data_IF_506692886811
#
_entry.id   IF_506692886811
#
_cell.length_a   1.000
_cell.length_b   1.000
_cell.length_c   1.000
_cell.angle_alpha   90.00
_cell.angle_beta   90.00
_cell.angle_gamma   90.00
#
_symmetry.space_group_name_H-M   'P 1'
#
loop_
_entity.id
_entity.type
_entity.pdbx_description
1 polymer ?
#
# COMPACT_ATOMS: atom_id res chain seq x y z
N UNK A 1 -44.07 -35.82 15.73
CA UNK A 1 -43.25 -35.77 14.64
C UNK A 1 -43.59 -34.18 13.73
N UNK A 2 -44.22 -33.41 14.69
CA UNK A 2 -44.44 -31.79 14.13
C UNK A 2 -43.08 -30.70 14.47
N UNK A 3 -42.82 -30.97 15.40
CA UNK A 3 -41.44 -30.50 15.95
C UNK A 3 -40.33 -30.59 14.83
N UNK A 4 -39.65 -31.60 14.70
CA UNK A 4 -38.27 -32.00 13.95
C UNK A 4 -38.60 -30.73 12.49
N UNK A 5 -39.74 -30.78 11.94
CA UNK A 5 -40.17 -30.08 10.62
C UNK A 5 -39.75 -28.69 10.59
N UNK A 6 -40.38 -28.40 12.06
CA UNK A 6 -40.24 -26.83 12.27
C UNK A 6 -38.23 -26.28 12.45
N UNK A 7 -37.78 -27.43 13.07
CA UNK A 7 -36.53 -27.52 13.44
C UNK A 7 -35.60 -27.46 11.94
N UNK A 8 -36.36 -28.10 10.93
CA UNK A 8 -35.29 -28.74 10.00
C UNK A 8 -35.54 -27.41 8.94
N UNK A 9 -36.99 -26.33 9.03
CA UNK A 9 -37.05 -25.38 8.21
C UNK A 9 -35.86 -24.41 8.13
N UNK A 10 -35.82 -24.15 9.88
CA UNK A 10 -34.95 -23.05 10.66
C UNK A 10 -33.77 -23.13 9.86
N UNK A 11 -32.92 -24.49 10.02
CA UNK A 11 -31.67 -24.71 9.93
C UNK A 11 -31.63 -24.66 8.39
N UNK A 12 -32.59 -25.18 7.24
CA UNK A 12 -32.02 -24.93 6.00
C UNK A 12 -32.50 -23.48 5.77
N UNK A 13 -33.11 -22.51 6.28
CA UNK A 13 -33.16 -20.88 5.91
C UNK A 13 -31.60 -20.13 6.68
N UNK A 14 -30.55 -21.08 7.63
CA UNK A 14 -29.65 -20.33 7.84
C UNK A 14 -28.41 -20.53 6.90
N UNK A 15 -28.51 -21.58 6.01
CA UNK A 15 -27.35 -22.03 4.88
C UNK A 15 -27.48 -21.03 3.86
N UNK A 16 -28.86 -20.33 3.66
CA UNK A 16 -28.74 -19.68 2.45
C UNK A 16 -27.92 -18.19 2.12
N UNK A 17 -27.12 -17.69 2.97
CA UNK A 17 -26.52 -16.07 2.87
C UNK A 17 -25.33 -16.52 2.49
N UNK A 18 -25.03 -16.88 1.15
CA UNK A 18 -24.25 -16.99 0.12
C UNK A 18 -23.52 -15.89 -0.12
N UNK A 19 -23.60 -14.86 0.52
CA UNK A 19 -23.56 -13.51 0.05
C UNK A 19 -22.22 -13.30 -0.89
N UNK A 20 -22.72 -12.94 -2.61
CA UNK A 20 -21.80 -12.77 -3.69
C UNK A 20 -21.17 -11.92 -3.12
N UNK A 21 -19.80 -11.97 -3.02
CA UNK A 21 -17.94 -10.97 -2.59
C UNK A 21 -18.17 -10.31 -4.07
N UNK A 22 -17.65 -8.70 -3.97
CA UNK A 22 -17.35 -8.11 -4.37
C UNK A 22 -15.65 -7.61 -3.63
N UNK A 23 -15.11 -7.21 -5.04
CA UNK A 23 -13.47 -6.45 -4.81
C UNK A 23 -13.47 -4.98 -4.65
N UNK A 24 -12.91 -4.45 -3.13
CA UNK A 24 -12.80 -3.46 -3.15
C UNK A 24 -11.49 -2.82 -3.16
N UNK A 25 -10.53 -3.65 -3.46
CA UNK A 25 -9.32 -3.54 -3.90
C UNK A 25 -8.18 -4.18 -4.29
N UNK A 26 -7.34 -3.86 -5.54
CA UNK A 26 -6.74 -4.69 -6.59
C UNK A 26 -5.31 -4.31 -6.49
N UNK A 27 -4.02 -5.01 -6.80
CA UNK A 27 -3.09 -4.94 -7.57
C UNK A 27 -2.40 -4.47 -6.18
N UNK A 28 -2.00 -5.38 -5.06
CA UNK A 28 -1.72 -4.69 -3.64
C UNK A 28 -0.51 -5.70 -3.58
N UNK A 29 0.48 -5.04 -2.75
CA UNK A 29 1.17 -6.11 -2.83
C UNK A 29 0.74 -6.86 -0.96
N UNK A 30 1.66 -7.61 -0.77
CA UNK A 30 1.08 -8.78 0.64
C UNK A 30 0.98 -7.30 1.76
N UNK A 31 2.21 -6.71 2.19
CA UNK A 31 2.02 -5.96 2.85
C UNK A 31 0.55 -5.21 3.12
N UNK A 32 -0.09 -4.26 2.26
CA UNK A 32 -0.64 -3.62 1.69
C UNK A 32 -1.98 -4.19 1.93
N UNK A 33 -2.15 -5.19 1.08
CA UNK A 33 -3.36 -6.14 1.18
C UNK A 33 -3.32 -6.58 2.96
N UNK A 34 -2.03 -7.24 3.76
CA UNK A 34 -2.43 -7.44 5.31
C UNK A 34 -3.09 -6.25 6.19
N UNK A 35 -2.70 -5.39 5.91
CA UNK A 35 -2.68 -4.11 6.72
C UNK A 35 -4.20 -3.69 6.19
N UNK A 36 -5.03 -3.64 5.02
CA UNK A 36 -6.44 -3.47 4.53
C UNK A 36 -7.44 -4.17 4.81
N UNK A 37 -7.16 -6.08 5.16
CA UNK A 37 -7.57 -7.08 5.36
C UNK A 37 -7.85 -6.84 6.77
N UNK A 38 -6.84 -6.33 7.98
CA UNK A 38 -6.74 -6.55 9.44
C UNK A 38 -7.38 -4.93 9.90
N UNK A 39 -7.47 -4.34 8.64
CA UNK A 39 -8.07 -2.54 9.38
C UNK A 39 -9.97 -2.99 9.00
N UNK A 40 -9.82 -3.89 8.24
CA UNK A 40 -11.84 -4.58 7.23
C UNK A 40 -12.17 -5.26 8.92
N UNK A 41 -11.24 -6.47 9.07
CA UNK A 41 -12.10 -7.40 10.42
C UNK A 41 -11.78 -6.50 11.16
N UNK A 42 -11.02 -5.52 11.64
CA UNK A 42 -11.34 -4.53 12.81
C UNK A 42 -12.39 -3.27 12.57
N UNK A 43 -13.12 -3.00 12.02
CA UNK A 43 -14.50 -2.96 11.89
C UNK A 43 -15.13 -3.79 11.47
N UNK A 44 -14.91 -5.32 11.79
CA UNK A 44 -16.44 -5.91 12.08
C UNK A 44 -16.96 -6.13 10.77
N UNK A 45 -15.90 -6.19 9.32
CA UNK A 45 -16.32 -6.08 8.11
C UNK A 45 -15.50 -7.82 7.37
N UNK A 46 -16.56 -8.56 7.01
CA UNK A 46 -15.66 -9.76 6.37
C UNK A 46 -15.25 -9.71 5.29
N UNK A 47 -13.84 -9.69 5.34
CA UNK A 47 -12.84 -9.41 4.02
C UNK A 47 -11.94 -10.67 3.89
N UNK A 48 -11.78 -11.39 2.54
CA UNK A 48 -10.81 -12.47 1.83
C UNK A 48 -10.12 -11.78 0.76
N UNK A 49 -8.90 -12.61 1.77
CA UNK A 49 -7.29 -11.57 0.81
C UNK A 49 -7.21 -12.92 -0.32
N UNK A 50 -7.75 -12.43 -1.90
CA UNK A 50 -7.23 -13.06 -3.23
C UNK A 50 -6.58 -12.87 -3.73
N UNK A 51 -5.36 -14.19 -4.07
CA UNK A 51 -4.38 -14.04 -5.10
C UNK A 51 -4.52 -13.59 -6.37
N UNK A 52 -4.03 -12.60 -7.15
CA UNK A 52 -4.13 -12.08 -8.60
C UNK A 52 -3.73 -12.87 -9.76
N UNK A 53 -3.87 -14.00 -9.96
CA UNK A 53 -2.87 -14.53 -11.12
C UNK A 53 -3.32 -13.82 -12.46
N UNK A 54 -2.48 -12.74 -12.69
CA UNK A 54 -2.16 -12.05 -13.70
C UNK A 54 -0.92 -11.37 -13.76
N UNK A 55 -0.06 -11.77 -14.69
CA UNK A 55 1.24 -10.99 -15.34
C UNK A 55 2.41 -11.80 -14.56
N UNK A 56 3.22 -10.38 -14.87
CA UNK A 56 5.02 -10.94 -14.04
C UNK A 56 5.01 -10.77 -12.68
N UNK A 57 3.68 -10.07 -12.27
CA UNK A 57 3.88 -9.24 -10.87
C UNK A 57 2.85 -10.42 -9.84
N UNK A 58 2.92 -11.05 -9.28
CA UNK A 58 2.39 -11.47 -7.53
C UNK A 58 1.49 -10.66 -7.23
N UNK A 59 0.15 -10.05 -7.64
CA UNK A 59 -0.81 -9.19 -6.68
C UNK A 59 -1.72 -9.73 -6.02
N UNK A 60 -2.32 -9.25 -4.91
CA UNK A 60 -3.40 -9.23 -3.80
C UNK A 60 -4.85 -8.67 -4.52
N UNK A 61 -5.72 -8.86 -4.09
CA UNK A 61 -6.99 -8.27 -4.05
C UNK A 61 -7.61 -8.38 -2.84
N UNK A 62 -8.50 -7.83 -2.49
CA UNK A 62 -9.03 -7.65 -1.30
C UNK A 62 -10.60 -7.57 -1.43
N UNK A 63 -11.76 -9.23 -1.21
CA UNK A 63 -13.23 -8.55 -1.48
C UNK A 63 -13.99 -8.94 -0.18
N UNK A 64 -15.14 -8.60 -0.50
CA UNK A 64 -15.82 -7.85 0.56
C UNK A 64 -17.48 -8.85 0.50
N UNK A 65 -18.18 -8.94 1.43
CA UNK A 65 -19.59 -9.23 0.92
C UNK A 65 -20.04 -7.85 0.26
N UNK A 66 -21.08 -8.02 -0.94
CA UNK A 66 -21.88 -6.98 -1.46
C UNK A 66 -22.21 -5.67 -0.78
N UNK A 67 -23.04 -6.17 0.42
CA UNK A 67 -23.12 -5.50 1.24
C UNK A 67 -22.79 -4.72 2.01
N UNK A 68 -21.68 -4.73 2.06
CA UNK A 68 -20.80 -4.39 3.30
C UNK A 68 -19.77 -3.55 2.39
N UNK A 69 -19.53 -3.29 0.45
CA UNK A 69 -18.79 -2.76 0.46
C UNK A 69 -18.51 -1.20 0.14
N UNK A 70 -19.37 -0.34 0.44
CA UNK A 70 -19.42 0.92 0.52
C UNK A 70 -18.62 1.41 2.08
N UNK A 71 -19.54 0.55 3.01
CA UNK A 71 -18.86 0.81 4.03
C UNK A 71 -17.16 0.18 4.71
N UNK A 72 -17.19 -0.89 3.45
CA UNK A 72 -15.15 -1.42 3.44
C UNK A 72 -14.21 -0.05 3.09
N UNK A 73 -15.05 0.78 1.96
CA UNK A 73 -14.79 1.57 1.34
C UNK A 73 -14.33 3.06 2.19
N UNK A 74 -15.72 3.30 3.02
CA UNK A 74 -15.08 4.10 3.88
C UNK A 74 -14.09 4.25 4.90
N UNK A 75 -14.38 2.68 5.64
CA UNK A 75 -13.50 2.72 6.58
C UNK A 75 -11.63 2.45 6.05
N UNK A 76 -11.32 2.09 4.80
CA UNK A 76 -10.37 2.30 4.10
C UNK A 76 -10.04 3.57 3.95
N UNK A 77 -10.77 4.45 3.10
CA UNK A 77 -10.31 5.71 3.71
C UNK A 77 -10.17 6.54 4.32
N UNK A 78 -11.10 6.60 5.64
CA UNK A 78 -10.91 7.40 7.02
C UNK A 78 -9.42 6.84 7.60
N UNK A 79 -9.03 5.24 7.01
CA UNK A 79 -7.73 5.12 7.67
C UNK A 79 -6.50 5.39 6.81
N UNK A 80 -6.55 5.74 5.02
CA UNK A 80 -6.24 6.02 4.13
C UNK A 80 -5.14 4.70 4.27
N UNK A 81 -6.01 3.94 3.80
CA UNK A 81 -5.53 2.73 2.98
C UNK A 81 -5.81 2.27 1.31
N UNK A 82 -5.34 1.44 0.82
CA UNK A 82 -3.89 1.05 1.21
C UNK A 82 -3.15 2.43 1.43
N UNK A 83 -2.39 1.63 1.85
CA UNK A 83 -0.51 2.99 2.24
C UNK A 83 0.00 3.00 0.85
N UNK A 84 0.03 4.11 0.23
CA UNK A 84 1.36 4.36 -0.46
C UNK A 84 2.90 4.49 -0.06
N UNK A 85 3.12 3.30 0.04
CA UNK A 85 5.02 3.50 0.19
C UNK A 85 5.62 3.85 -1.44
N UNK A 86 6.70 4.45 -0.72
CA UNK A 86 7.87 5.29 -1.80
C UNK A 86 8.21 4.14 -2.35
N UNK A 87 8.43 4.52 -3.92
CA UNK A 87 9.37 3.51 -4.39
C UNK A 87 11.13 3.57 -3.99
N UNK A 88 11.32 2.53 -3.86
CA UNK A 88 12.64 2.63 -3.48
C UNK A 88 13.65 2.20 -4.96
N UNK A 89 14.97 1.91 -4.82
CA UNK A 89 15.70 1.59 -6.20
C UNK A 89 15.39 0.00 -6.77
N UNK A 90 14.69 -0.78 -6.44
CA UNK A 90 14.12 -1.42 -6.63
C UNK A 90 13.15 -1.23 -7.99
N UNK A 91 11.45 -0.49 -7.62
CA UNK A 91 10.33 -0.17 -8.11
C UNK A 91 10.93 0.56 -8.88
N UNK A 92 12.07 1.32 -9.14
CA UNK A 92 12.54 2.32 -9.68
C UNK A 92 12.86 2.05 -11.06
N UNK A 93 13.37 1.20 -10.88
CA UNK A 93 14.79 1.10 -11.69
C UNK A 93 14.55 -0.44 -12.27
N UNK A 94 13.66 -1.37 -11.60
CA UNK A 94 12.76 -2.49 -12.36
C UNK A 94 12.92 -2.70 -13.34
N UNK A 95 11.78 -1.45 -13.99
CA UNK A 95 11.18 -1.24 -15.12
C UNK A 95 12.10 -0.97 -16.41
N UNK A 96 12.59 -1.68 -17.78
CA UNK A 96 13.04 -1.44 -18.23
C UNK A 96 11.64 -0.12 -19.58
N UNK A 97 12.50 1.18 -19.05
CA UNK A 97 12.00 2.26 -19.84
C UNK A 97 12.68 2.97 -20.45
N UNK A 98 11.94 3.94 -21.57
CA UNK A 98 13.15 4.41 -22.41
C UNK A 98 14.43 5.53 -21.72
N UNK A 99 14.92 5.75 -22.37
CA UNK A 99 16.35 6.48 -22.33
C UNK A 99 15.59 7.73 -21.48
N UNK A 100 16.25 8.15 -20.32
CA UNK A 100 16.07 8.95 -19.50
C UNK A 100 15.96 10.63 -19.55
N UNK A 101 15.91 11.18 -19.53
CA UNK A 101 16.37 12.57 -19.59
C UNK A 101 17.43 12.76 -18.24
N UNK A 102 18.41 13.90 -18.23
CA UNK A 102 18.88 14.39 -16.62
C UNK A 102 17.94 14.55 -15.65
N UNK A 103 17.39 15.50 -16.01
CA UNK A 103 16.46 15.71 -15.12
C UNK A 103 14.99 14.11 -14.49
N UNK A 104 14.91 13.21 -15.41
CA UNK A 104 14.23 12.26 -14.95
C UNK A 104 15.17 11.11 -14.10
N UNK A 105 16.25 10.54 -14.62
CA UNK A 105 17.07 10.49 -13.82
C UNK A 105 17.48 11.03 -12.51
N UNK A 106 17.60 12.27 -12.89
CA UNK A 106 17.76 12.71 -11.02
C UNK A 106 16.82 12.63 -10.36
N UNK A 107 15.63 12.85 -10.64
CA UNK A 107 13.76 12.90 -10.04
C UNK A 107 13.98 11.31 -9.05
N UNK A 108 13.93 10.42 -10.40
CA UNK A 108 14.17 9.00 -10.14
C UNK A 108 15.47 8.66 -8.82
N UNK A 109 16.69 9.54 -9.32
CA UNK A 109 17.60 8.92 -7.80
C UNK A 109 16.81 9.50 -6.45
N UNK A 110 16.34 10.63 -6.62
CA UNK A 110 15.65 11.26 -5.01
C UNK A 110 14.69 10.77 -4.75
N UNK A 111 13.54 9.80 -5.57
CA UNK A 111 12.81 9.23 -5.24
C UNK A 111 13.35 7.81 -4.10
N UNK A 112 13.72 7.05 -5.40
CA UNK A 112 14.41 6.01 -4.66
C UNK A 112 15.33 5.68 -3.61
N UNK A 113 15.86 6.93 -3.26
CA UNK A 113 16.99 7.34 -2.27
C UNK A 113 16.21 7.55 -1.03
N UNK A 114 15.04 8.67 -1.14
CA UNK A 114 14.15 9.17 0.11
C UNK A 114 13.53 7.87 0.40
N UNK A 115 12.82 6.92 -0.40
CA UNK A 115 11.97 5.59 -0.16
C UNK A 115 13.16 4.84 0.35
N UNK A 116 14.32 4.60 0.18
CA UNK A 116 15.42 3.92 0.73
C UNK A 116 15.55 4.10 2.43
N UNK A 117 16.00 5.21 2.55
CA UNK A 117 15.93 6.06 3.76
C UNK A 117 14.74 6.09 4.75
N UNK A 118 13.14 6.13 4.32
CA UNK A 118 11.91 5.59 5.01
C UNK A 118 11.87 4.31 5.29
N UNK A 119 12.18 3.22 4.34
CA UNK A 119 12.29 1.94 4.93
C UNK A 119 13.07 1.63 6.30
N UNK A 120 14.59 2.44 6.04
CA UNK A 120 15.50 2.33 7.06
C UNK A 120 14.88 2.99 8.37
N UNK A 121 14.33 4.02 8.22
CA UNK A 121 13.23 4.61 9.91
C UNK A 121 12.50 4.19 10.11
N UNK A 122 11.57 2.99 9.05
CA UNK A 122 10.61 1.78 9.23
C UNK A 122 11.02 1.06 10.35
N UNK A 123 12.37 0.42 9.90
CA UNK A 123 13.13 -0.66 11.04
C UNK A 123 13.07 -0.02 12.73
N UNK A 124 13.36 1.13 12.51
CA UNK A 124 13.51 1.26 14.10
C UNK A 124 12.65 1.51 14.75
N UNK A 125 12.71 0.58 16.39
CA UNK A 125 11.60 0.37 17.19
C UNK A 125 10.24 2.22 17.74
N UNK A 126 9.55 1.81 17.20
CA UNK A 126 8.67 2.57 17.73
C UNK A 126 8.02 3.50 16.62
N UNK A 127 8.94 3.39 15.59
CA UNK A 127 8.20 4.01 14.26
C UNK A 127 7.41 3.03 13.68
N UNK A 128 6.24 3.64 12.98
CA UNK A 128 4.98 2.87 12.10
C UNK A 128 4.63 3.61 11.23
N UNK A 129 5.90 4.71 10.64
CA UNK A 129 5.67 5.23 8.92
C UNK A 129 6.82 6.23 9.12
N UNK A 130 7.20 6.63 8.07
CA UNK A 130 8.40 7.99 7.93
C UNK A 130 8.13 8.34 6.68
N UNK A 131 7.96 9.84 6.42
CA UNK A 131 8.09 10.50 4.94
C UNK A 131 9.30 11.46 4.93
N UNK A 132 10.22 11.41 4.10
CA UNK A 132 11.21 11.97 3.59
C UNK A 132 11.53 12.65 2.78
N UNK A 133 11.77 14.24 2.66
CA UNK A 133 11.83 14.48 1.46
C UNK A 133 13.47 15.42 1.23
N UNK A 134 13.82 14.65 0.38
CA UNK A 134 15.85 15.26 0.60
C UNK A 134 16.07 16.15 -0.55
N UNK A 135 16.64 17.12 -0.40
CA UNK A 135 17.68 17.68 -0.86
C UNK A 135 18.68 17.48 -1.45
N UNK A 136 19.21 17.28 -2.20
CA UNK A 136 20.61 16.89 -2.93
C UNK A 136 21.37 17.89 -2.73
N UNK A 137 22.95 17.87 -2.36
CA UNK A 137 23.81 19.00 -3.11
C UNK A 137 23.98 19.31 -4.72
N UNK A 138 23.81 20.07 -4.72
CA UNK A 138 24.59 20.37 -6.44
C UNK A 138 25.64 21.26 -6.47
N UNK A 139 26.80 20.75 -7.05
CA UNK A 139 27.94 21.51 -7.31
C UNK A 139 27.98 22.00 -8.92
N UNK A 140 28.17 23.34 -8.29
CA UNK A 140 28.36 24.28 -9.42
C UNK A 140 29.43 24.11 -10.39
N UNK A 141 29.15 23.24 -11.72
CA UNK A 141 30.14 23.21 -12.84
C UNK A 141 30.97 24.23 -13.48
N UNK A 142 30.24 25.68 -13.15
CA UNK A 142 31.53 27.05 -13.22
C UNK A 142 32.55 27.04 -11.87
N UNK A 143 31.92 26.40 -10.76
CA UNK A 143 32.97 26.93 -9.46
C UNK A 143 33.71 26.61 -9.58
N UNK A 144 35.14 27.11 -10.01
CA UNK A 144 36.66 27.28 -10.01
C UNK A 144 36.97 25.97 -8.22
N UNK A 145 36.54 26.23 -7.19
CA UNK A 145 36.61 25.51 -5.51
C UNK A 145 35.67 24.80 -5.55
N UNK A 146 34.97 23.93 -6.18
CA UNK A 146 33.65 23.08 -6.01
C UNK A 146 32.73 23.28 -4.77
N UNK A 147 32.47 24.69 -4.78
CA UNK A 147 31.90 24.84 -3.84
C UNK A 147 30.46 24.71 -3.96
N UNK A 148 29.39 24.03 -2.84
CA UNK A 148 28.07 23.25 -3.44
C UNK A 148 27.03 24.85 -3.70
N UNK A 149 26.09 24.73 -4.90
CA UNK A 149 25.34 25.72 -4.76
C UNK A 149 24.35 25.93 -3.73
N UNK A 150 24.24 24.40 -3.61
CA UNK A 150 23.07 23.80 -2.69
C UNK A 150 23.69 22.80 -1.62
N UNK A 151 23.37 22.76 0.16
CA UNK A 151 24.06 22.08 0.48
C UNK A 151 22.79 20.55 0.85
N UNK A 152 22.95 19.59 1.04
CA UNK A 152 22.29 18.55 1.11
C UNK A 152 21.64 18.92 2.22
N UNK A 153 20.18 18.84 2.53
CA UNK A 153 18.75 18.52 3.53
C UNK A 153 17.87 17.61 3.82
N UNK A 154 17.37 17.27 4.55
CA UNK A 154 16.45 16.43 4.71
C UNK A 154 15.15 16.57 5.60
N UNK A 155 13.79 16.78 5.36
CA UNK A 155 12.68 17.05 6.06
C UNK A 155 12.10 15.67 6.81
N UNK A 156 11.90 15.17 7.29
CA UNK A 156 11.71 14.39 7.73
C UNK A 156 10.01 14.39 8.82
N UNK A 157 9.52 13.25 8.41
CA UNK A 157 8.04 13.35 8.72
C UNK A 157 7.50 12.12 9.75
N UNK A 158 7.50 11.77 11.06
CA UNK A 158 7.45 10.30 11.71
C UNK A 158 6.27 10.39 12.23
N UNK A 159 5.91 8.95 12.01
CA UNK A 159 4.47 8.55 12.49
C UNK A 159 5.18 7.44 13.91
N UNK A 160 4.72 7.37 15.40
CA UNK A 160 5.34 6.96 16.10
C UNK A 160 3.75 6.00 17.44
#
# INVERSE_FOLDING_TARGET
MRGHACTFVAVVLLVGMGGCSTGVLHGLDEAAANESLAALERAGIGAEKVAEAGGQTSGFALQVSRGDAARALDVLRVRGLPRERRHGYAEVYGQASLIPTASEERARYLEATAGEVERTLETAEGIISARVHLVLEEVDPLSMEGKPRTTARAAVLIKA
#
